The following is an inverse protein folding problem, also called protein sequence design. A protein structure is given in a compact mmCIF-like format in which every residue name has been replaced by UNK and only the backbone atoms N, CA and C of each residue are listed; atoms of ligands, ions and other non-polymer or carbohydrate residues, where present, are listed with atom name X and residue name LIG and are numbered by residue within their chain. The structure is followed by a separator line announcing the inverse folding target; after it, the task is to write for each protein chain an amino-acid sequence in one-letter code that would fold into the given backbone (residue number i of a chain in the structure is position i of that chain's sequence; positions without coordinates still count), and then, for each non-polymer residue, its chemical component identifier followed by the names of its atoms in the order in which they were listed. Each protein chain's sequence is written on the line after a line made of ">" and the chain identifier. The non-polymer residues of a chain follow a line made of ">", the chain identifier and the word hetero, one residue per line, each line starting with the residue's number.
data_IF_651429332706
#
_entry.id   IF_651429332706
#
_cell.length_a   1.000
_cell.length_b   1.000
_cell.length_c   1.000
_cell.angle_alpha   90.00
_cell.angle_beta   90.00
_cell.angle_gamma   90.00
#
_symmetry.space_group_name_H-M   'P 1'
#
loop_
_entity.id
_entity.type
_entity.pdbx_description
1 polymer ?
#
# COMPACT_ATOMS: atom_id res chain seq x y z
N UNK A 1 -21.82 -43.68 3.93
CA UNK A 1 -21.37 -42.80 2.89
C UNK A 1 -22.61 -42.03 2.15
N UNK A 2 -22.61 -40.55 2.26
CA UNK A 2 -21.57 -39.52 2.05
C UNK A 2 -22.22 -38.51 0.90
N UNK A 3 -22.46 -37.92 1.65
CA UNK A 3 -23.22 -36.24 1.07
C UNK A 3 -23.69 -34.93 1.97
N UNK A 4 -22.43 -34.65 2.64
CA UNK A 4 -22.39 -33.09 3.76
C UNK A 4 -21.64 -32.58 3.55
N UNK A 5 -20.21 -32.90 3.03
CA UNK A 5 -19.06 -31.86 3.21
C UNK A 5 -19.42 -30.65 2.25
N UNK A 6 -19.95 -31.17 0.74
CA UNK A 6 -19.80 -29.88 -0.59
C UNK A 6 -20.58 -28.26 -0.04
N UNK A 7 -21.33 -28.73 1.14
CA UNK A 7 -22.54 -26.91 0.86
C UNK A 7 -21.15 -26.33 2.09
N UNK A 8 -20.63 -26.77 3.11
CA UNK A 8 -19.73 -26.04 4.31
C UNK A 8 -18.43 -25.66 3.16
N UNK A 9 -17.69 -26.12 2.27
CA UNK A 9 -17.27 -25.85 1.65
C UNK A 9 -17.26 -24.66 0.29
N UNK A 10 -18.49 -24.44 0.19
CA UNK A 10 -18.77 -23.20 -1.04
C UNK A 10 -19.06 -21.82 -0.13
N UNK A 11 -19.55 -21.73 0.62
CA UNK A 11 -19.92 -21.01 1.85
C UNK A 11 -18.49 -20.53 2.41
N UNK A 12 -17.32 -21.20 2.95
CA UNK A 12 -16.28 -21.00 3.27
C UNK A 12 -15.50 -20.16 1.92
N UNK A 13 -15.78 -20.62 0.89
CA UNK A 13 -14.79 -20.09 -0.30
C UNK A 13 -15.63 -18.66 -0.74
N UNK A 14 -16.92 -18.60 -0.42
CA UNK A 14 -17.42 -16.75 -1.06
C UNK A 14 -16.89 -15.64 0.30
N UNK A 15 -16.61 -16.40 1.48
CA UNK A 15 -16.18 -15.26 2.51
C UNK A 15 -15.06 -14.69 2.56
N UNK A 16 -13.96 -15.73 2.20
CA UNK A 16 -12.41 -15.57 1.79
C UNK A 16 -12.40 -14.42 0.40
N UNK A 17 -13.00 -14.55 -0.78
CA UNK A 17 -12.86 -13.67 -1.85
C UNK A 17 -13.59 -12.15 -1.56
N UNK A 18 -14.19 -12.00 -0.48
CA UNK A 18 -14.81 -10.79 -0.23
C UNK A 18 -13.97 -9.66 0.19
N UNK A 19 -13.30 -10.52 1.21
CA UNK A 19 -12.04 -9.56 2.26
C UNK A 19 -10.64 -8.96 1.47
N UNK A 20 -10.98 -9.61 0.63
CA UNK A 20 -9.68 -8.52 -1.04
C UNK A 20 -10.26 -7.77 -1.49
N UNK A 21 -11.38 -6.89 -1.72
CA UNK A 21 -11.80 -6.04 -2.74
C UNK A 21 -12.09 -4.51 -1.90
N UNK A 22 -12.22 -4.62 -0.34
CA UNK A 22 -12.07 -3.65 0.26
C UNK A 22 -10.86 -3.08 0.63
N UNK A 23 -9.92 -3.36 0.02
CA UNK A 23 -8.48 -2.33 0.28
C UNK A 23 -8.02 -1.49 -1.18
N UNK A 24 -8.93 -1.50 -1.70
CA UNK A 24 -9.04 -1.21 -3.26
C UNK A 24 -9.68 0.21 -3.18
N UNK A 25 -10.38 0.23 -2.12
CA UNK A 25 -11.09 1.33 -1.81
C UNK A 25 -10.78 2.80 -1.17
N UNK A 26 -10.03 3.10 -0.76
CA UNK A 26 -9.47 3.55 -0.22
C UNK A 26 -8.97 5.22 -0.63
N UNK A 27 -10.42 5.88 -0.92
CA UNK A 27 -10.75 7.78 -0.18
C UNK A 27 -10.19 8.10 -1.26
N UNK A 28 -10.26 8.82 -2.15
CA UNK A 28 -9.86 10.18 -2.66
C UNK A 28 -8.59 9.95 -3.51
N UNK A 29 -8.89 10.66 -4.76
CA UNK A 29 -7.27 10.36 -5.18
C UNK A 29 -5.94 10.90 -4.33
N UNK A 30 -4.96 10.51 -3.92
CA UNK A 30 -3.57 10.22 -3.25
C UNK A 30 -3.15 11.94 -3.65
N UNK A 31 -3.03 12.50 -4.81
CA UNK A 31 -2.62 13.44 -5.46
C UNK A 31 -3.42 15.14 -4.80
N UNK A 32 -4.84 14.67 -5.22
CA UNK A 32 -5.78 15.63 -4.83
C UNK A 32 -5.61 16.06 -3.12
N UNK A 33 -5.57 14.88 -2.04
CA UNK A 33 -5.39 14.77 -0.88
C UNK A 33 -4.30 15.41 -0.53
N UNK A 34 -2.92 14.83 -1.17
CA UNK A 34 -1.78 16.47 -0.75
C UNK A 34 -1.58 17.27 -1.36
N UNK A 35 -2.97 17.51 -1.85
CA UNK A 35 -2.34 18.98 -3.02
C UNK A 35 -1.18 19.11 -3.53
N UNK A 36 -0.32 17.96 -4.14
CA UNK A 36 0.92 17.78 -5.14
C UNK A 36 0.09 17.68 -6.66
N UNK A 37 0.64 18.08 -7.16
CA UNK A 37 0.78 17.93 -8.83
C UNK A 37 1.10 16.39 -9.04
N UNK A 38 0.11 16.25 -10.01
CA UNK A 38 0.44 14.53 -10.69
C UNK A 38 1.07 14.64 -11.81
N UNK A 39 2.51 14.23 -11.57
CA UNK A 39 3.33 13.82 -13.00
C UNK A 39 2.49 13.29 -14.31
N UNK A 40 2.63 14.07 -15.38
CA UNK A 40 1.87 13.84 -16.55
C UNK A 40 2.53 12.76 -16.89
N UNK A 41 4.06 11.87 -16.49
CA UNK A 41 4.31 10.62 -16.66
C UNK A 41 4.47 9.54 -15.53
N UNK A 42 4.11 8.45 -14.74
CA UNK A 42 4.66 7.50 -14.12
C UNK A 42 6.46 7.38 -14.29
N UNK A 43 6.80 7.24 -13.36
CA UNK A 43 8.33 7.64 -13.16
C UNK A 43 8.36 6.41 -11.69
N UNK A 44 9.49 5.34 -12.11
CA UNK A 44 9.84 4.44 -10.75
C UNK A 44 10.53 5.69 -9.92
N UNK A 45 10.33 5.01 -8.73
CA UNK A 45 10.44 5.70 -7.81
C UNK A 45 12.36 5.35 -7.47
N UNK A 46 13.32 6.67 -7.28
CA UNK A 46 14.87 6.47 -6.76
C UNK A 46 14.59 5.36 -5.97
N UNK A 47 16.35 4.78 -5.97
CA UNK A 47 16.40 4.05 -4.89
C UNK A 47 17.18 4.88 -3.99
N UNK A 48 17.06 5.68 -2.52
CA UNK A 48 17.07 6.25 -1.93
C UNK A 48 17.62 5.60 -0.87
N UNK A 49 18.57 5.66 -0.19
CA UNK A 49 18.88 5.65 1.16
C UNK A 49 19.08 6.56 2.26
N UNK A 50 18.89 6.62 3.17
CA UNK A 50 18.77 7.24 4.16
C UNK A 50 19.26 6.85 5.65
N UNK A 51 19.38 7.55 6.62
CA UNK A 51 19.42 7.15 8.03
C UNK A 51 18.06 7.67 9.31
N UNK A 52 17.74 6.26 10.00
CA UNK A 52 16.87 6.86 10.38
C UNK A 52 17.06 7.74 12.07
N UNK A 53 16.04 8.47 12.56
CA UNK A 53 16.54 8.94 14.05
C UNK A 53 17.22 8.08 15.02
N UNK A 54 17.58 7.05 14.93
CA UNK A 54 18.24 6.01 15.81
C UNK A 54 19.45 5.37 14.95
N UNK A 55 19.92 5.88 13.89
CA UNK A 55 20.70 5.80 13.16
C UNK A 55 21.20 4.43 12.14
N UNK A 56 20.00 3.95 11.90
CA UNK A 56 19.97 2.53 11.12
C UNK A 56 19.91 3.06 9.89
N UNK A 57 20.22 2.09 8.57
CA UNK A 57 20.01 2.65 7.37
C UNK A 57 18.69 2.22 7.19
N UNK A 58 17.83 2.93 6.30
CA UNK A 58 16.95 2.43 5.69
C UNK A 58 16.75 3.47 4.24
N UNK A 59 15.86 2.69 3.43
CA UNK A 59 15.43 3.35 2.16
C UNK A 59 13.88 3.22 1.38
N UNK A 60 13.79 3.76 0.52
CA UNK A 60 12.24 3.88 -0.27
C UNK A 60 11.49 2.41 -0.60
N UNK A 61 12.44 0.96 -0.80
CA UNK A 61 12.23 -0.33 -0.53
C UNK A 61 11.94 -0.78 0.49
N UNK A 62 11.93 -0.12 1.59
CA UNK A 62 10.99 -0.77 3.20
C UNK A 62 9.77 -0.64 2.98
N UNK A 63 9.29 0.82 2.20
CA UNK A 63 7.55 1.39 2.37
C UNK A 63 6.84 0.92 1.38
N UNK A 64 7.32 -0.34 0.80
CA UNK A 64 6.57 -0.64 -0.59
C UNK A 64 5.35 -1.37 0.04
N UNK A 65 4.25 -0.37 -0.91
CA UNK A 65 3.08 -0.49 -0.93
C UNK A 65 2.43 0.58 0.00
N UNK A 66 2.93 1.21 0.30
CA UNK A 66 2.21 2.65 0.82
C UNK A 66 2.68 3.76 0.26
N UNK A 67 1.46 4.65 0.41
CA UNK A 67 2.05 6.23 -0.13
C UNK A 67 2.93 7.21 0.42
N UNK A 68 4.36 7.27 0.17
CA UNK A 68 4.89 7.99 0.38
C UNK A 68 5.33 9.59 0.49
N UNK A 69 5.25 10.49 0.95
CA UNK A 69 5.74 11.56 0.99
C UNK A 69 7.42 12.25 1.75
N UNK A 70 8.30 12.27 0.76
CA UNK A 70 9.32 12.70 0.93
C UNK A 70 9.43 14.48 1.30
N UNK A 71 9.74 15.04 2.46
CA UNK A 71 10.06 16.06 2.52
C UNK A 71 11.63 16.44 2.66
N UNK A 72 11.95 17.37 1.77
CA UNK A 72 12.98 18.06 2.02
C UNK A 72 13.47 19.20 2.55
N UNK A 73 14.16 19.39 3.50
CA UNK A 73 14.05 20.61 4.48
C UNK A 73 15.26 21.00 5.39
N UNK A 74 15.79 22.13 5.53
CA UNK A 74 17.13 22.11 6.52
C UNK A 74 16.62 22.29 7.57
N UNK A 75 17.44 22.17 8.72
CA UNK A 75 17.50 22.75 10.40
C UNK A 75 18.88 23.43 10.59
N UNK A 76 18.94 24.56 11.54
CA UNK A 76 19.43 25.09 11.32
C UNK A 76 20.97 25.05 12.03
#
# INVERSE_FOLDING_TARGET
>A
MGRRPLIVGLLAATILTAASRTHADSTGDPYEAMMVRRPPTLEAAPDVAFTTLEGQPAGLKDFRGQVVLLGFFTTW
#
